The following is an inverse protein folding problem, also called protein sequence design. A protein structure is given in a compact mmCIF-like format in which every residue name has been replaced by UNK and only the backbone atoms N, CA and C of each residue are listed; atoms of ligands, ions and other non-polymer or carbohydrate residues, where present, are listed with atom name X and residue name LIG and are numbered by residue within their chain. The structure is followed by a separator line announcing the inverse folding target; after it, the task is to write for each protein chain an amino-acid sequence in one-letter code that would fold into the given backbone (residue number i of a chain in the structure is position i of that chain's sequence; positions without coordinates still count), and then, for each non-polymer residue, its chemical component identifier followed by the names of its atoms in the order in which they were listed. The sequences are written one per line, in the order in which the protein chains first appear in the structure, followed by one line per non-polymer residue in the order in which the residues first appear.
data_IF_154542421683
#
_entry.id   IF_154542421683
#
_cell.length_a   1.000
_cell.length_b   1.000
_cell.length_c   1.000
_cell.angle_alpha   90.00
_cell.angle_beta   90.00
_cell.angle_gamma   90.00
#
_symmetry.space_group_name_H-M   'P 1'
#
loop_
_entity.id
_entity.type
_entity.pdbx_description
1 polymer ?
#
# COMPACT_ATOMS: atom_id res chain seq x y z
N UNK A 1 26.36 -46.10 15.15
CA UNK A 1 25.66 -47.18 14.13
C UNK A 1 24.30 -46.35 13.36
N UNK A 2 23.99 -45.83 12.53
CA UNK A 2 24.97 -46.11 11.01
C UNK A 2 24.72 -44.82 10.21
N UNK A 3 26.27 -43.63 9.87
CA UNK A 3 26.67 -43.90 9.17
C UNK A 3 26.32 -44.12 7.32
N UNK A 4 26.64 -43.34 6.94
CA UNK A 4 26.79 -43.78 5.62
C UNK A 4 25.55 -44.31 4.75
N UNK A 5 24.73 -43.63 4.04
CA UNK A 5 23.97 -43.99 2.89
C UNK A 5 23.51 -42.69 2.01
N UNK A 6 24.06 -42.21 1.62
CA UNK A 6 24.20 -41.46 0.23
C UNK A 6 25.30 -40.91 -0.06
N UNK A 7 27.03 -41.60 -0.16
CA UNK A 7 27.85 -41.81 -0.45
C UNK A 7 28.00 -42.87 -1.57
N UNK A 8 28.00 -42.88 -2.81
CA UNK A 8 29.33 -43.77 -3.61
C UNK A 8 27.91 -44.63 -4.50
N UNK A 9 27.36 -43.85 -5.61
CA UNK A 9 27.61 -44.22 -6.51
C UNK A 9 28.29 -43.40 -7.98
N UNK A 10 28.90 -43.39 -8.13
CA UNK A 10 29.54 -42.70 -9.06
C UNK A 10 29.02 -43.06 -10.41
N UNK A 11 29.10 -42.44 -11.44
CA UNK A 11 29.48 -42.56 -13.13
C UNK A 11 29.70 -41.00 -13.82
N UNK A 12 30.17 -40.00 -14.00
CA UNK A 12 30.58 -39.44 -15.36
C UNK A 12 29.56 -38.85 -15.90
N UNK A 13 28.79 -37.72 -15.01
CA UNK A 13 28.98 -36.54 -15.72
C UNK A 13 28.72 -35.07 -14.75
N UNK A 14 29.68 -33.93 -15.52
CA UNK A 14 29.61 -33.08 -14.87
C UNK A 14 28.84 -32.53 -14.29
N UNK A 15 27.69 -32.95 -13.45
CA UNK A 15 26.82 -31.24 -13.22
C UNK A 15 27.26 -30.67 -12.03
N UNK A 16 27.76 -29.52 -13.13
CA UNK A 16 27.91 -28.31 -12.56
C UNK A 16 26.43 -27.83 -12.54
N UNK A 17 26.24 -28.11 -11.00
CA UNK A 17 25.34 -27.11 -10.12
C UNK A 17 25.97 -25.36 -10.26
N UNK A 18 25.43 -24.92 -11.42
CA UNK A 18 25.81 -23.83 -12.20
C UNK A 18 24.93 -23.25 -10.60
N UNK A 19 25.68 -22.39 -9.76
CA UNK A 19 24.81 -21.27 -8.92
C UNK A 19 24.66 -20.77 -10.14
N UNK A 20 23.09 -20.52 -10.12
CA UNK A 20 23.21 -19.35 -11.11
C UNK A 20 22.75 -18.31 -10.11
N UNK A 21 24.28 -17.38 -9.88
CA UNK A 21 23.56 -16.29 -8.87
C UNK A 21 21.95 -15.56 -9.16
N UNK A 22 21.03 -15.46 -8.24
CA UNK A 22 19.92 -14.89 -8.39
C UNK A 22 19.90 -13.42 -8.77
N UNK A 23 19.84 -12.65 -10.39
CA UNK A 23 20.46 -11.48 -10.67
C UNK A 23 19.08 -10.67 -10.18
N UNK A 24 19.16 -9.14 -9.91
CA UNK A 24 18.03 -8.52 -9.82
C UNK A 24 18.03 -7.65 -11.48
N UNK A 25 17.05 -7.63 -12.35
CA UNK A 25 17.24 -7.24 -13.30
C UNK A 25 15.72 -6.67 -12.95
N UNK A 26 15.86 -5.52 -14.07
CA UNK A 26 14.78 -4.18 -13.88
C UNK A 26 13.95 -4.37 -15.17
N UNK A 27 12.66 -4.85 -14.78
CA UNK A 27 11.64 -5.41 -15.72
C UNK A 27 11.06 -4.31 -16.53
N UNK A 28 11.54 -3.19 -16.25
CA UNK A 28 11.22 -1.55 -17.29
C UNK A 28 12.05 -1.63 -18.29
N UNK A 29 13.37 -2.06 -18.30
CA UNK A 29 14.12 -2.18 -19.57
C UNK A 29 14.41 -3.80 -20.45
N UNK A 30 14.90 -3.90 -21.46
CA UNK A 30 15.19 -5.56 -21.92
C UNK A 30 16.14 -6.27 -21.48
N UNK A 31 17.07 -4.96 -21.49
CA UNK A 31 18.76 -5.16 -21.00
C UNK A 31 18.68 -5.54 -19.27
N UNK A 32 17.79 -5.36 -18.44
CA UNK A 32 17.32 -5.75 -17.12
C UNK A 32 18.25 -4.30 -16.33
N UNK A 33 18.91 -3.26 -17.02
CA UNK A 33 19.68 -2.53 -16.33
C UNK A 33 18.39 -1.36 -15.42
N UNK A 34 18.72 -1.06 -14.05
CA UNK A 34 18.07 0.24 -13.22
C UNK A 34 18.71 1.08 -13.98
N UNK A 35 17.85 2.45 -14.53
CA UNK A 35 18.10 3.30 -15.00
C UNK A 35 17.06 4.48 -14.09
N UNK A 36 16.74 5.81 -13.42
CA UNK A 36 16.18 6.32 -13.22
C UNK A 36 15.39 7.18 -14.02
N UNK A 37 15.99 6.87 -15.45
CA UNK A 37 14.82 7.40 -16.62
C UNK A 37 14.14 6.46 -17.18
N UNK A 38 14.16 4.62 -17.15
CA UNK A 38 13.53 4.00 -17.31
C UNK A 38 12.71 3.68 -16.82
N UNK A 39 13.20 4.04 -15.24
CA UNK A 39 12.14 4.43 -13.79
C UNK A 39 10.74 4.84 -14.37
N UNK A 40 11.12 6.39 -14.28
CA UNK A 40 10.38 7.34 -14.34
C UNK A 40 9.54 7.04 -16.39
N UNK A 41 10.26 6.39 -16.80
CA UNK A 41 8.93 5.57 -18.20
C UNK A 41 8.33 5.23 -18.35
N UNK A 42 8.61 3.89 -17.18
CA UNK A 42 7.89 2.82 -16.85
C UNK A 42 6.52 3.17 -15.93
N UNK A 43 6.93 3.88 -15.10
CA UNK A 43 5.90 4.82 -13.83
C UNK A 43 4.79 5.55 -14.38
N UNK A 44 5.14 6.42 -15.62
CA UNK A 44 4.44 6.80 -16.19
C UNK A 44 3.87 6.41 -17.21
N UNK A 45 3.87 5.47 -17.35
CA UNK A 45 3.54 4.24 -18.91
C UNK A 45 2.29 3.48 -18.18
N UNK A 46 2.39 3.31 -16.41
CA UNK A 46 1.64 2.39 -15.54
C UNK A 46 0.54 2.84 -14.59
N UNK A 47 1.30 4.34 -14.66
CA UNK A 47 -0.26 5.03 -13.99
C UNK A 47 -0.67 6.24 -14.68
N UNK A 48 -0.88 6.08 -15.90
CA UNK A 48 -1.63 6.78 -17.22
C UNK A 48 -3.12 6.54 -16.89
N UNK A 49 -3.68 5.19 -16.01
CA UNK A 49 -5.38 5.39 -15.57
C UNK A 49 -5.11 5.67 -14.09
N UNK A 50 -4.56 6.52 -13.50
CA UNK A 50 -4.50 6.86 -12.19
C UNK A 50 -4.42 8.63 -12.36
N UNK A 51 -3.62 9.00 -13.17
CA UNK A 51 -3.75 10.06 -13.77
C UNK A 51 -4.57 11.05 -14.58
N UNK A 52 -5.78 10.33 -14.84
CA UNK A 52 -6.53 10.69 -15.96
C UNK A 52 -7.31 12.05 -16.30
N UNK A 53 -6.83 13.05 -15.14
CA UNK A 53 -7.36 14.51 -15.78
C UNK A 53 -6.35 15.49 -14.46
N UNK A 54 -5.35 15.86 -15.21
CA UNK A 54 -4.30 16.67 -14.43
C UNK A 54 -4.85 17.74 -13.90
N UNK A 55 -5.95 18.42 -14.37
CA UNK A 55 -6.86 19.58 -13.96
C UNK A 55 -7.99 19.30 -13.50
N UNK A 56 -8.34 18.36 -13.01
CA UNK A 56 -9.37 17.78 -11.92
C UNK A 56 -9.48 18.13 -10.73
N UNK A 57 -7.95 17.75 -10.13
CA UNK A 57 -7.74 18.16 -8.81
C UNK A 57 -6.67 19.47 -8.49
N UNK A 58 -6.33 20.32 -9.71
CA UNK A 58 -6.12 21.32 -9.59
C UNK A 58 -6.08 22.56 -8.65
N UNK A 59 -7.79 22.69 -8.62
CA UNK A 59 -8.48 23.22 -7.30
C UNK A 59 -7.60 22.86 -5.85
N UNK A 60 -7.82 21.41 -5.65
CA UNK A 60 -7.44 21.33 -4.37
C UNK A 60 -6.19 22.19 -3.95
N UNK A 61 -4.69 22.14 -5.07
CA UNK A 61 -3.90 22.88 -4.59
C UNK A 61 -3.98 24.38 -4.52
N UNK A 62 -4.94 25.05 -5.21
CA UNK A 62 -5.76 26.40 -4.33
C UNK A 62 -6.38 26.80 -3.38
N UNK A 63 -6.44 25.67 -2.65
CA UNK A 63 -6.97 25.99 -1.33
C UNK A 63 -6.50 26.26 -0.20
N UNK A 64 -6.53 27.99 0.17
CA UNK A 64 -6.01 28.49 1.37
C UNK A 64 -5.93 28.07 2.44
N UNK A 65 -5.25 27.25 2.90
CA UNK A 65 -5.41 25.87 4.08
C UNK A 65 -3.35 25.55 4.17
N UNK A 66 -3.19 25.21 5.67
CA UNK A 66 -1.75 24.82 5.86
C UNK A 66 -1.52 23.88 5.21
N UNK A 67 0.03 24.02 4.50
CA UNK A 67 0.14 23.10 3.71
C UNK A 67 0.04 21.45 4.09
N UNK A 68 0.20 21.14 5.72
CA UNK A 68 0.02 20.26 6.61
C UNK A 68 -0.87 19.38 6.16
N UNK A 69 -2.32 20.07 6.40
CA UNK A 69 -3.80 20.02 6.62
C UNK A 69 -4.00 19.33 4.95
N UNK A 70 -3.63 20.42 3.78
CA UNK A 70 -3.73 19.54 2.41
C UNK A 70 -3.21 18.53 2.03
N UNK A 71 -1.92 18.22 2.28
CA UNK A 71 -1.79 16.87 2.01
C UNK A 71 -1.54 16.00 2.75
N UNK A 72 -2.07 16.11 3.90
CA UNK A 72 -3.19 15.26 5.13
C UNK A 72 -4.63 14.96 4.05
N UNK A 73 -5.37 15.86 3.68
CA UNK A 73 -6.73 15.80 3.08
C UNK A 73 -6.21 14.72 1.97
N UNK A 74 -5.10 15.47 0.90
CA UNK A 74 -4.89 14.99 -0.32
C UNK A 74 -4.78 13.33 -0.36
N UNK A 75 -4.01 12.63 1.37
CA UNK A 75 -3.70 11.19 0.99
C UNK A 75 -4.61 10.36 1.65
N UNK A 76 -6.17 11.30 2.03
CA UNK A 76 -7.36 10.80 2.53
C UNK A 76 -8.09 10.56 1.07
N UNK A 77 -7.98 11.25 0.17
CA UNK A 77 -8.86 11.08 -1.33
C UNK A 77 -8.26 10.18 -1.95
N UNK A 78 -7.26 9.63 -2.09
CA UNK A 78 -6.57 9.21 -3.08
C UNK A 78 -5.82 7.65 -1.78
N UNK A 79 -6.81 7.87 -0.63
CA UNK A 79 -6.88 6.08 0.13
C UNK A 79 -5.98 5.89 0.73
N UNK A 80 -4.31 6.85 0.66
CA UNK A 80 -3.59 6.33 1.01
C UNK A 80 -2.58 6.46 2.00
N UNK A 81 -3.54 6.54 3.77
CA UNK A 81 -3.21 6.98 4.70
C UNK A 81 -2.91 5.76 5.33
N UNK A 82 -1.76 5.48 6.29
CA UNK A 82 -1.45 4.27 6.80
C UNK A 82 -1.81 3.93 7.75
N UNK A 83 -3.14 3.39 7.28
CA UNK A 83 -4.33 2.76 8.20
C UNK A 83 -3.89 1.30 8.08
N UNK A 84 -4.20 0.78 9.94
CA UNK A 84 -4.01 -0.33 9.82
C UNK A 84 -4.49 -1.58 8.65
N UNK A 85 -6.05 -1.59 8.44
CA UNK A 85 -6.45 -1.79 7.41
C UNK A 85 -5.57 -1.79 6.01
N UNK A 86 -5.34 -0.90 5.41
CA UNK A 86 -3.97 -0.47 4.43
C UNK A 86 -2.88 -1.41 4.55
N UNK A 87 -2.11 -1.33 6.02
CA UNK A 87 -0.85 -2.26 6.40
C UNK A 87 -1.07 -3.39 6.48
N UNK A 88 -2.25 -4.20 6.30
CA UNK A 88 -3.15 -5.41 6.54
C UNK A 88 -2.35 -6.38 4.98
N UNK A 89 -3.12 -5.30 4.72
CA UNK A 89 -3.28 -5.44 3.13
C UNK A 89 -2.11 -5.46 2.41
N UNK A 90 -1.08 -4.64 2.70
CA UNK A 90 0.54 -4.36 2.46
C UNK A 90 1.38 -5.68 3.01
N UNK A 91 0.85 -6.40 3.94
CA UNK A 91 1.74 -7.34 4.91
C UNK A 91 2.53 -6.87 5.92
N UNK A 92 2.39 -5.48 5.93
CA UNK A 92 2.62 -4.61 7.03
C UNK A 92 2.42 -4.50 8.82
N UNK A 93 1.42 -6.01 8.88
CA UNK A 93 0.51 -5.91 10.09
C UNK A 93 -0.30 -7.40 9.46
N UNK A 94 -0.13 -8.00 10.76
CA UNK A 94 -1.15 -8.96 11.17
C UNK A 94 -2.34 -8.41 11.52
N UNK A 95 -2.48 -7.01 12.05
CA UNK A 95 -4.14 -7.43 12.47
C UNK A 95 -4.65 -5.88 11.62
N UNK A 96 -5.79 -5.82 11.72
CA UNK A 96 -6.43 -4.56 11.12
C UNK A 96 -7.01 -4.02 12.21
N UNK A 97 -6.99 -4.14 13.35
CA UNK A 97 -8.12 -3.65 14.52
C UNK A 97 -7.55 -2.27 14.65
N UNK A 98 -8.42 -1.65 14.99
CA UNK A 98 -8.41 -0.41 15.51
C UNK A 98 -6.94 0.15 16.62
N UNK A 99 -5.58 0.55 16.56
CA UNK A 99 -5.07 0.91 17.77
C UNK A 99 -5.45 1.71 19.06
N UNK A 100 -6.72 2.72 18.39
CA UNK A 100 -6.90 3.43 19.89
C UNK A 100 -8.32 2.59 20.57
N UNK A 101 -9.32 2.24 19.88
CA UNK A 101 -10.41 1.62 20.75
C UNK A 101 -10.77 -0.03 20.54
N UNK A 102 -9.82 -0.78 19.57
CA UNK A 102 -9.70 -1.97 19.16
C UNK A 102 -11.14 -2.73 18.57
N UNK A 103 -11.71 -1.96 18.47
CA UNK A 103 -13.48 -2.59 18.45
C UNK A 103 -13.63 -2.85 16.64
N UNK A 104 -12.68 -2.52 15.91
CA UNK A 104 -13.24 -2.85 14.19
C UNK A 104 -11.89 -2.15 13.56
N UNK A 105 -12.15 -2.64 12.19
CA UNK A 105 -11.02 -2.63 11.30
C UNK A 105 -10.96 -0.76 11.30
N UNK A 106 -9.50 -0.54 11.56
CA UNK A 106 -8.81 0.82 11.12
C UNK A 106 -9.04 1.04 9.47
N UNK A 107 -10.18 1.24 9.00
CA UNK A 107 -10.18 2.28 7.58
C UNK A 107 -10.24 3.59 8.00
N UNK A 108 -10.05 4.03 7.05
CA UNK A 108 -9.92 5.78 6.65
C UNK A 108 -11.08 6.57 7.25
N UNK A 109 -12.29 6.07 7.11
CA UNK A 109 -13.45 6.14 7.48
C UNK A 109 -13.91 5.98 9.05
N UNK A 110 -13.49 5.01 9.36
CA UNK A 110 -13.14 4.75 11.02
C UNK A 110 -12.33 5.70 11.43
N UNK A 111 -11.12 5.99 10.98
CA UNK A 111 -10.14 6.39 11.97
C UNK A 111 -10.93 8.09 12.10
N UNK A 112 -11.27 8.94 10.87
CA UNK A 112 -12.11 9.90 10.98
C UNK A 112 -12.73 10.29 11.28
N UNK A 113 -13.90 9.32 11.56
CA UNK A 113 -15.39 9.95 11.82
C UNK A 113 -15.98 8.30 12.64
N UNK A 114 -15.70 7.31 12.58
CA UNK A 114 -16.44 6.57 12.84
C UNK A 114 -16.13 5.75 14.35
N UNK A 115 -14.71 5.42 14.16
CA UNK A 115 -13.72 5.70 15.79
C UNK A 115 -14.92 6.23 17.03
N UNK A 116 -14.91 5.65 17.97
CA UNK A 116 -15.35 6.42 19.73
C UNK A 116 -14.56 7.48 19.82
N UNK A 117 -12.65 7.34 19.62
CA UNK A 117 -12.18 8.51 19.96
C UNK A 117 -12.41 9.45 19.37
N UNK A 118 -12.64 9.75 17.75
CA UNK A 118 -12.66 10.37 16.53
C UNK A 118 -13.96 11.22 16.48
N UNK A 119 -15.06 10.37 17.48
CA UNK A 119 -16.54 11.17 17.76
C UNK A 119 -16.29 11.56 18.42
N UNK A 120 -15.56 11.36 19.84
CA UNK A 120 -15.54 12.59 20.80
C UNK A 120 -14.58 13.49 20.41
N UNK A 121 -13.75 13.87 19.81
CA UNK A 121 -13.08 15.27 19.41
C UNK A 121 -14.32 16.04 18.57
N UNK A 122 -14.97 15.31 17.31
CA UNK A 122 -15.85 16.13 17.09
C UNK A 122 -16.87 16.54 17.67
N UNK A 123 -17.77 15.69 18.57
CA UNK A 123 -18.74 16.55 19.35
C UNK A 123 -17.83 17.38 20.29
N UNK A 124 -16.67 17.41 21.10
CA UNK A 124 -16.30 18.62 21.42
C UNK A 124 -15.98 20.02 20.56
N UNK A 125 -15.70 20.29 19.45
CA UNK A 125 -16.07 20.60 18.63
C UNK A 125 -17.39 21.18 17.46
N UNK A 126 -18.41 20.84 18.45
CA UNK A 126 -19.50 21.16 18.30
C UNK A 126 -20.57 20.83 16.88
N UNK A 127 -19.93 19.44 16.37
CA UNK A 127 -20.22 18.14 15.25
C UNK A 127 -20.85 17.22 16.08
N UNK A 128 -22.49 17.09 15.89
CA UNK A 128 -23.32 16.36 16.55
C UNK A 128 -23.91 15.35 15.86
N UNK A 129 -23.46 15.53 14.06
CA UNK A 129 -24.57 14.70 12.81
C UNK A 129 -23.37 14.44 12.17
N UNK A 130 -23.27 12.98 11.95
CA UNK A 130 -22.16 12.55 11.12
C UNK A 130 -23.23 11.77 9.96
N UNK A 131 -23.79 11.98 8.51
CA UNK A 131 -24.38 11.57 7.77
C UNK A 131 -23.90 10.38 7.84
N UNK A 132 -24.81 8.81 7.66
CA UNK A 132 -24.23 7.54 7.53
C UNK A 132 -23.81 7.36 6.10
N UNK A 133 -22.60 7.27 6.19
CA UNK A 133 -22.17 6.92 4.47
C UNK A 133 -21.91 5.22 4.29
N UNK A 134 -23.27 4.88 4.06
CA UNK A 134 -23.82 3.47 3.80
C UNK A 134 -22.50 3.29 2.97
N UNK A 135 -21.61 1.92 2.91
CA UNK A 135 -20.22 1.25 2.26
C UNK A 135 -20.69 1.04 0.94
N UNK A 136 -21.18 2.23 0.30
CA UNK A 136 -21.04 1.67 -1.25
C UNK A 136 -19.64 2.06 -1.61
N UNK A 137 -19.36 0.77 -2.21
CA UNK A 137 -18.25 0.84 -2.78
C UNK A 137 -16.99 -0.01 -2.90
N UNK A 138 -16.92 -1.72 -3.29
CA UNK A 138 -15.59 -2.47 -3.21
C UNK A 138 -14.68 -2.48 -2.54
N UNK A 139 -14.70 -3.41 -1.48
CA UNK A 139 -14.02 -4.55 -1.48
C UNK A 139 -15.04 -6.03 -2.04
N UNK A 140 -14.84 -6.98 -2.89
CA UNK A 140 -14.94 -8.13 -2.91
C UNK A 140 -13.61 -8.76 -3.17
N UNK A 141 -13.29 -9.45 -2.48
CA UNK A 141 -12.58 -10.47 -2.44
C UNK A 141 -12.39 -12.02 -3.47
N UNK A 142 -11.98 -11.61 -4.96
CA UNK A 142 -11.64 -12.66 -5.37
C UNK A 142 -10.23 -13.15 -5.42
#
# INVERSE_FOLDING_TARGET
MLSKMVLLYAWGRVMSLCVCHDSVAWLGNTDGSYTVFSDYKWLGASLKGWCSHPDSASWFWKVKIPAKIQFFAWLVVLNALPTNDLRRNCGLSASAACGHCSCSVESISYVLRDCPHAREIWLRIGVHAFPNFSRNGRYSPG
#
